data_IF_370207079508
#
_entry.id   IF_370207079508
#
_cell.length_a   1.000
_cell.length_b   1.000
_cell.length_c   1.000
_cell.angle_alpha   90.00
_cell.angle_beta   90.00
_cell.angle_gamma   90.00
#
_symmetry.space_group_name_H-M   'P 1'
#
loop_
_entity.id
_entity.type
_entity.pdbx_description
1 polymer ?
#
# COMPACT_ATOMS: atom_id res chain seq x y z
N UNK A 1 6.05 -20.85 6.51
CA UNK A 1 5.13 -21.37 8.27
C UNK A 1 6.50 -20.85 9.15
N UNK A 2 6.37 -20.45 9.97
CA UNK A 2 7.74 -20.04 11.05
C UNK A 2 7.23 -20.82 12.18
N UNK A 3 8.43 -21.80 12.68
CA UNK A 3 8.17 -22.60 14.04
C UNK A 3 8.02 -24.06 13.10
N UNK A 4 8.57 -25.15 14.61
CA UNK A 4 8.37 -26.05 14.70
C UNK A 4 9.71 -27.04 14.92
N UNK A 5 10.59 -26.42 15.19
CA UNK A 5 11.53 -26.72 16.30
C UNK A 5 11.55 -27.35 17.60
N UNK A 6 12.43 -28.05 17.76
CA UNK A 6 12.49 -28.27 19.39
C UNK A 6 13.08 -27.39 19.77
N UNK A 7 12.50 -26.79 21.33
CA UNK A 7 12.81 -26.07 22.42
C UNK A 7 13.13 -26.60 23.98
N UNK A 8 13.76 -26.50 24.27
CA UNK A 8 14.01 -26.74 25.70
C UNK A 8 13.05 -25.63 26.73
N UNK A 9 11.87 -25.39 27.63
CA UNK A 9 11.68 -24.47 28.45
C UNK A 9 11.54 -25.44 29.77
N UNK A 10 12.47 -24.73 30.79
CA UNK A 10 12.97 -25.55 32.36
C UNK A 10 13.19 -27.02 31.99
N UNK A 11 14.25 -26.77 31.20
CA UNK A 11 14.73 -28.64 30.86
C UNK A 11 13.68 -29.43 30.40
N UNK A 12 12.66 -29.45 29.72
CA UNK A 12 11.76 -30.33 29.10
C UNK A 12 11.71 -29.97 27.93
N UNK A 13 11.78 -30.93 26.57
CA UNK A 13 11.57 -30.67 25.33
C UNK A 13 9.72 -29.99 24.86
N UNK A 14 9.99 -28.92 24.37
CA UNK A 14 8.45 -28.73 24.08
C UNK A 14 8.44 -28.08 22.26
N UNK A 15 7.93 -28.75 21.81
CA UNK A 15 8.10 -28.29 20.48
C UNK A 15 6.67 -27.19 20.43
N UNK A 16 8.08 -26.35 19.39
CA UNK A 16 7.20 -24.50 19.14
C UNK A 16 6.16 -25.00 18.45
N UNK A 17 4.88 -24.25 18.62
CA UNK A 17 3.42 -24.44 17.99
C UNK A 17 4.10 -23.39 16.69
N UNK A 18 3.33 -23.94 15.60
CA UNK A 18 3.59 -22.92 13.92
C UNK A 18 2.86 -21.78 13.99
N UNK A 19 3.24 -20.51 13.37
CA UNK A 19 2.78 -19.50 13.45
C UNK A 19 2.61 -19.57 11.63
N UNK A 20 1.57 -19.07 11.42
CA UNK A 20 1.50 -18.76 9.47
C UNK A 20 0.75 -17.27 9.38
N UNK A 21 1.45 -16.45 8.73
CA UNK A 21 1.54 -15.64 8.27
C UNK A 21 1.12 -15.38 6.46
N UNK A 22 -0.58 -14.51 6.42
CA UNK A 22 -0.71 -14.01 5.32
C UNK A 22 -0.26 -12.66 5.22
N UNK A 23 -0.06 -11.89 3.80
CA UNK A 23 0.13 -10.33 3.45
C UNK A 23 -0.58 -10.68 2.44
N UNK A 24 -1.70 -10.13 1.58
CA UNK A 24 -2.14 -9.94 0.57
C UNK A 24 -2.99 -8.51 0.46
N UNK A 25 -3.01 -7.98 -0.99
CA UNK A 25 -3.40 -6.66 -1.58
C UNK A 25 -5.04 -6.87 -1.32
N UNK A 26 -5.55 -5.50 -0.93
CA UNK A 26 -7.10 -5.49 -0.66
C UNK A 26 -7.52 -4.36 -2.01
N UNK A 27 -8.55 -4.28 -2.73
CA UNK A 27 -8.27 -2.82 -3.50
C UNK A 27 -10.17 -2.68 -2.47
N UNK A 28 -10.08 -1.38 -2.20
CA UNK A 28 -11.46 -0.70 -1.82
C UNK A 28 -11.85 0.41 -2.57
N UNK A 29 -13.05 0.91 -2.86
CA UNK A 29 -13.08 1.76 -3.82
C UNK A 29 -12.45 2.88 -3.46
N UNK A 30 -12.06 3.52 -2.64
CA UNK A 30 -11.07 4.82 -3.07
C UNK A 30 -9.39 4.21 -3.04
N UNK A 31 -8.94 3.27 -2.12
CA UNK A 31 -7.68 3.07 -1.71
C UNK A 31 -7.16 1.61 -2.13
N UNK A 32 -6.26 1.30 -2.37
CA UNK A 32 -5.31 -0.27 -1.98
C UNK A 32 -5.16 0.02 -0.79
N UNK A 33 -4.78 -1.60 -0.24
CA UNK A 33 -4.23 -1.50 1.13
C UNK A 33 -3.38 -3.00 0.90
N UNK A 34 -2.79 -3.23 2.03
CA UNK A 34 -1.62 -4.48 2.53
C UNK A 34 -3.18 -5.22 3.91
N UNK A 35 -3.18 -5.97 3.70
CA UNK A 35 -3.89 -7.28 4.64
C UNK A 35 -2.52 -8.08 5.32
N UNK A 36 -2.17 -7.82 6.34
CA UNK A 36 -1.38 -8.26 7.00
C UNK A 36 -1.93 -9.27 8.04
N UNK A 37 -1.70 -10.68 8.47
CA UNK A 37 -2.59 -11.70 9.16
C UNK A 37 -1.12 -12.61 9.23
N UNK A 38 -1.77 -12.18 10.87
CA UNK A 38 -0.66 -13.83 11.78
C UNK A 38 -1.19 -14.17 12.58
N UNK A 39 -1.80 -15.68 12.42
CA UNK A 39 -2.25 -16.96 13.16
C UNK A 39 -1.31 -18.04 13.74
N UNK A 40 -1.24 -18.02 14.98
CA UNK A 40 -0.47 -19.41 15.55
C UNK A 40 -1.87 -20.64 16.20
N UNK A 41 -1.47 -22.21 15.73
CA UNK A 41 -1.69 -22.53 15.42
C UNK A 41 -1.36 -23.23 17.31
N UNK A 42 -3.15 -23.57 18.20
CA UNK A 42 -2.52 -24.23 19.51
C UNK A 42 -4.02 -25.32 19.07
N UNK A 43 -3.20 -26.33 19.88
CA UNK A 43 -4.25 -27.62 20.01
C UNK A 43 -5.15 -27.67 19.04
N UNK A 44 -4.77 -27.92 17.86
CA UNK A 44 -5.52 -28.21 16.39
C UNK A 44 -6.24 -26.75 16.18
N UNK A 45 -6.69 -25.75 16.67
CA UNK A 45 -6.90 -24.42 16.40
C UNK A 45 -6.15 -23.46 16.12
N UNK A 46 -6.56 -22.33 15.12
CA UNK A 46 -5.85 -21.06 14.59
C UNK A 46 -6.59 -20.23 15.50
N UNK A 47 -5.71 -19.64 16.35
CA UNK A 47 -5.39 -18.25 16.99
C UNK A 47 -4.95 -16.74 16.24
N UNK A 48 -5.98 -16.26 16.13
CA UNK A 48 -5.99 -14.76 15.45
C UNK A 48 -4.56 -13.60 16.19
N UNK A 49 -3.55 -13.60 15.74
CA UNK A 49 -2.54 -12.77 17.01
C UNK A 49 -2.57 -11.13 16.00
N UNK A 50 -2.26 -10.98 15.12
CA UNK A 50 -2.32 -9.53 14.06
C UNK A 50 -3.77 -10.10 13.23
N UNK A 51 -4.23 -9.18 13.12
CA UNK A 51 -5.41 -8.72 11.86
C UNK A 51 -5.13 -6.80 11.34
N UNK A 52 -4.34 -6.73 10.39
CA UNK A 52 -4.20 -5.20 10.43
C UNK A 52 -3.84 -4.92 8.90
N UNK A 53 -4.75 -3.48 8.37
CA UNK A 53 -4.42 -3.38 7.10
C UNK A 53 -3.74 -1.86 7.03
N UNK A 54 -2.72 -2.06 6.01
CA UNK A 54 -1.62 -0.70 6.02
C UNK A 54 -2.16 0.22 4.47
N UNK A 55 -2.52 0.91 4.90
CA UNK A 55 -3.62 2.48 3.68
C UNK A 55 -2.42 3.05 3.50
N UNK A 56 -1.87 2.79 2.29
CA UNK A 56 -1.07 3.91 1.88
C UNK A 56 -2.05 5.21 1.43
N UNK A 57 -1.64 6.49 1.83
CA UNK A 57 -2.34 8.04 2.23
C UNK A 57 -2.00 8.67 1.01
N UNK A 58 -2.45 9.24 0.28
CA UNK A 58 -2.59 10.17 -0.67
C UNK A 58 -1.62 12.11 0.25
N UNK A 59 -2.14 11.82 0.92
CA UNK A 59 -0.81 12.95 1.79
C UNK A 59 -0.80 12.14 3.36
N UNK A 60 0.05 12.60 3.79
CA UNK A 60 0.64 12.32 5.37
C UNK A 60 1.08 11.19 5.12
N UNK A 61 0.92 10.36 6.45
CA UNK A 61 1.49 9.13 6.96
C UNK A 61 0.24 8.59 6.17
N UNK A 62 1.08 7.16 6.06
CA UNK A 62 0.29 5.92 5.92
C UNK A 62 -0.21 5.13 7.51
N UNK A 63 -1.60 5.26 6.95
CA UNK A 63 -2.86 4.63 7.43
C UNK A 63 -2.53 3.60 7.81
N UNK A 64 -2.71 2.47 9.09
CA UNK A 64 -2.37 1.51 9.78
C UNK A 64 -3.79 1.03 10.77
N UNK A 65 -4.89 0.20 10.24
CA UNK A 65 -5.95 -0.03 11.19
C UNK A 65 -5.64 -1.39 11.27
N UNK A 66 -5.68 -1.64 13.08
CA UNK A 66 -5.59 -2.56 13.86
C UNK A 66 -7.28 -3.03 13.92
N UNK A 67 -7.53 -4.41 13.10
CA UNK A 67 -8.58 -5.25 13.81
C UNK A 67 -8.48 -5.88 14.58
N UNK A 68 -7.32 -6.86 14.91
CA UNK A 68 -7.39 -7.27 15.86
C UNK A 68 -5.40 -7.66 16.30
N UNK A 69 -5.04 -7.10 17.63
CA UNK A 69 -3.49 -6.73 17.86
C UNK A 69 -3.27 -5.15 17.83
N UNK A 70 -2.71 -4.93 18.06
CA UNK A 70 -1.53 -3.76 17.73
C UNK A 70 -0.10 -3.58 17.22
N UNK A 71 0.62 -2.65 17.33
CA UNK A 71 2.02 -2.23 16.91
C UNK A 71 2.91 -3.52 17.24
N UNK A 72 2.81 -3.43 18.75
CA UNK A 72 3.02 -4.88 19.57
C UNK A 72 2.96 -6.35 18.36
N UNK A 73 2.12 -6.70 18.02
CA UNK A 73 1.68 -7.51 17.27
C UNK A 73 2.71 -7.58 15.98
N UNK A 74 3.40 -7.00 15.72
CA UNK A 74 4.63 -6.96 14.13
C UNK A 74 5.47 -7.04 15.46
N UNK A 75 6.19 -6.84 16.38
CA UNK A 75 6.97 -7.26 16.97
C UNK A 75 7.04 -8.99 17.22
N UNK A 76 6.54 -9.83 17.38
CA UNK A 76 5.77 -10.90 17.56
C UNK A 76 6.26 -11.85 16.71
N UNK A 77 6.48 -12.89 17.54
CA UNK A 77 7.47 -13.79 16.41
C UNK A 77 8.67 -13.98 15.75
N UNK A 78 9.18 -12.86 16.34
CA UNK A 78 10.63 -12.67 15.50
C UNK A 78 10.23 -11.15 14.69
N UNK A 79 9.83 -10.48 14.60
CA UNK A 79 9.39 -9.66 13.90
C UNK A 79 9.33 -9.54 12.02
N UNK A 80 8.95 -11.33 12.01
CA UNK A 80 9.08 -11.38 10.51
C UNK A 80 8.05 -10.93 9.58
N UNK A 81 7.05 -10.73 10.44
CA UNK A 81 5.81 -10.06 9.22
C UNK A 81 5.83 -9.01 9.15
N UNK A 82 6.63 -8.01 10.09
CA UNK A 82 7.84 -6.21 9.78
C UNK A 82 8.15 -6.35 8.39
N UNK A 83 9.04 -7.70 8.33
CA UNK A 83 10.03 -7.93 7.39
C UNK A 83 9.61 -8.20 6.05
N UNK A 84 8.49 -8.70 6.02
CA UNK A 84 7.47 -9.35 4.77
C UNK A 84 6.78 -8.06 4.42
N UNK A 85 6.01 -7.29 5.43
CA UNK A 85 5.11 -6.24 5.33
C UNK A 85 6.14 -5.12 4.33
N UNK A 86 7.04 -4.40 5.06
CA UNK A 86 7.70 -3.10 4.58
C UNK A 86 8.13 -3.22 3.46
N UNK A 87 8.71 -3.81 2.57
CA UNK A 87 8.87 -4.40 1.08
C UNK A 87 7.93 -3.73 0.21
N UNK A 88 6.68 -4.47 0.36
CA UNK A 88 4.64 -4.89 0.17
C UNK A 88 4.45 -2.78 0.36
N UNK A 89 4.72 -2.39 1.08
CA UNK A 89 3.74 -1.16 1.65
C UNK A 89 4.54 0.00 1.03
N UNK A 90 6.20 0.05 1.08
CA UNK A 90 7.02 0.87 0.29
C UNK A 90 6.77 0.89 -1.31
N UNK A 91 6.63 -0.36 -1.84
CA UNK A 91 6.27 -0.50 -3.20
C UNK A 91 5.07 0.07 -3.50
N UNK A 92 4.21 -0.24 -2.58
CA UNK A 92 2.58 0.34 -3.06
C UNK A 92 2.73 1.96 -2.91
N UNK A 93 3.18 2.47 -1.65
CA UNK A 93 3.35 3.74 -1.68
C UNK A 93 3.66 4.61 -2.93
N UNK A 94 4.88 3.81 -3.32
CA UNK A 94 5.90 4.26 -4.67
C UNK A 94 4.42 4.10 -5.92
N UNK A 95 4.15 3.09 -6.38
CA UNK A 95 3.31 3.26 -7.23
C UNK A 95 2.45 3.88 -6.69
N UNK A 96 1.62 4.64 -5.88
CA UNK A 96 1.00 5.45 -5.82
C UNK A 96 0.79 7.07 -5.97
N UNK A 97 2.34 7.05 -5.36
CA UNK A 97 3.15 8.81 -5.70
C UNK A 97 3.31 8.71 -7.69
N UNK A 98 3.48 7.54 -8.03
CA UNK A 98 3.49 7.73 -9.54
C UNK A 98 2.19 7.88 -10.15
N UNK A 99 1.32 6.64 -10.00
CA UNK A 99 0.05 7.10 -10.37
C UNK A 99 -0.97 8.42 -10.35
N UNK A 100 -0.24 9.32 -9.21
CA UNK A 100 -0.35 10.98 -8.71
C UNK A 100 0.20 11.84 -9.89
N UNK A 101 1.60 11.64 -10.02
CA UNK A 101 2.25 12.43 -10.74
C UNK A 101 1.64 12.66 -12.34
N UNK A 102 1.62 11.29 -12.58
CA UNK A 102 0.98 10.76 -14.11
C UNK A 102 -0.29 11.98 -14.40
N UNK A 103 -1.14 12.01 -13.50
CA UNK A 103 -2.30 12.72 -13.38
C UNK A 103 -2.30 14.28 -13.63
N UNK A 104 -1.44 14.47 -12.46
CA UNK A 104 -0.79 16.13 -12.91
C UNK A 104 -0.11 16.43 -14.00
N UNK A 105 0.68 15.48 -14.17
CA UNK A 105 1.55 15.66 -15.90
C UNK A 105 -0.10 16.08 -16.81
N UNK A 106 -0.76 14.95 -17.11
CA UNK A 106 -2.08 14.76 -17.93
C UNK A 106 -2.93 15.87 -17.80
N UNK A 107 -2.56 16.63 -16.57
CA UNK A 107 -3.77 17.86 -16.43
C UNK A 107 -2.85 18.90 -17.08
N UNK A 108 -1.57 19.39 -16.85
CA UNK A 108 -0.99 19.93 -17.13
C UNK A 108 -0.98 20.27 -18.88
N UNK A 109 -0.66 18.96 -19.61
CA UNK A 109 -0.46 18.83 -21.26
C UNK A 109 -1.91 19.35 -21.58
N UNK A 110 -2.92 18.85 -20.94
CA UNK A 110 -4.25 19.40 -21.16
C UNK A 110 -4.56 21.12 -21.14
N UNK A 111 -4.00 21.67 -20.21
CA UNK A 111 -4.33 22.85 -20.14
C UNK A 111 -3.04 23.61 -21.17
N UNK A 112 -1.71 23.10 -21.60
CA UNK A 112 -1.19 23.66 -22.73
C UNK A 112 -1.30 23.26 -23.95
N UNK A 113 -2.29 22.44 -23.96
CA UNK A 113 -3.44 22.12 -25.30
C UNK A 113 -4.25 23.02 -25.50
N UNK A 114 -4.81 23.23 -24.53
CA UNK A 114 -6.35 24.50 -25.12
C UNK A 114 -5.81 25.87 -25.01
N UNK A 115 -4.73 26.17 -24.37
CA UNK A 115 -3.86 27.67 -24.46
C UNK A 115 -3.44 27.89 -25.47
N UNK A 116 -2.65 26.64 -26.12
CA UNK A 116 -2.20 26.40 -27.58
C UNK A 116 -3.45 26.85 -28.82
N UNK A 117 -4.52 25.73 -28.49
CA UNK A 117 -5.43 25.92 -29.25
C UNK A 117 -6.08 27.48 -29.27
N UNK A 118 -6.33 27.63 -28.00
CA UNK A 118 -6.82 29.09 -28.04
C UNK A 118 -5.85 30.70 -28.29
N UNK A 119 -4.59 30.41 -28.57
CA UNK A 119 -3.42 31.11 -29.37
C UNK A 119 -3.82 30.46 -30.89
N UNK A 120 -3.38 29.51 -31.07
CA UNK A 120 -4.01 29.62 -32.69
C UNK A 120 -5.50 29.96 -33.12
N UNK A 121 -6.64 30.25 -32.66
CA UNK A 121 -7.60 30.52 -33.09
C UNK A 121 -7.78 31.99 -33.15
N UNK A 122 -6.88 32.47 -32.01
CA UNK A 122 -6.92 34.06 -32.22
C UNK A 122 -5.91 34.67 -33.33
N UNK A 123 -5.14 34.46 -33.56
CA UNK A 123 -4.07 33.87 -34.76
C UNK A 123 -4.97 34.19 -35.97
N UNK A 124 -5.26 33.17 -36.30
CA UNK A 124 -6.22 32.83 -37.08
C UNK A 124 -7.83 33.81 -37.41
N UNK A 125 -7.81 33.97 -36.22
CA UNK A 125 -9.20 35.48 -36.47
C UNK A 125 -8.33 36.52 -37.03
N UNK A 126 -7.36 36.72 -36.66
CA UNK A 126 -6.37 38.36 -36.80
C UNK A 126 -6.04 37.97 -38.33
N UNK A 127 -5.31 37.20 -38.75
CA UNK A 127 -5.01 37.11 -40.13
C UNK A 127 -6.30 36.99 -40.90
N UNK A 128 -7.76 36.67 -40.96
CA UNK A 128 -8.92 36.88 -41.70
C UNK A 128 -9.13 38.30 -41.86
N UNK A 129 -8.94 38.82 -40.38
CA UNK A 129 -9.36 40.48 -40.50
C UNK A 129 -8.35 41.38 -41.30
N UNK A 130 -6.97 40.54 -41.48
CA UNK A 130 -5.93 41.24 -42.26
C UNK A 130 -6.31 41.43 -43.51
N UNK A 131 -6.74 40.16 -44.29
CA UNK A 131 -6.83 39.72 -45.15
C UNK A 131 -8.09 40.27 -45.78
N UNK A 132 -9.03 40.69 -45.52
CA UNK A 132 -10.63 41.68 -45.53
C UNK A 132 -10.66 42.76 -45.79
N UNK A 133 -9.37 43.70 -45.84
CA UNK A 133 -8.96 45.38 -45.46
C UNK A 133 -8.44 45.38 -46.45
#
# INVERSE_FOLDING_TARGET
>A
MSGGGITFKKFKPTIRSKRCFLLFPVQGSERKGLVSVEVKKKKGQYDMKLLAVDIPMASGPDQRLYLIGDEEGYKDGGGLISELRDPVVKVMAATKEFDNLDRIEEEEDAERELQEAERKHREEIEKLKKESS
#
